data_IF_584499393367
#
_entry.id   IF_584499393367
#
_cell.length_a   1.000
_cell.length_b   1.000
_cell.length_c   1.000
_cell.angle_alpha   90.00
_cell.angle_beta   90.00
_cell.angle_gamma   90.00
#
_symmetry.space_group_name_H-M   'P 1'
#
loop_
_entity.id
_entity.type
_entity.pdbx_description
1 polymer ?
#
# COMPACT_ATOMS: atom_id res chain seq x y z
N UNK A 1 3.15 17.67 -3.90
CA UNK A 1 2.33 16.36 -3.85
C UNK A 1 2.09 15.67 -2.38
N UNK A 2 0.71 15.26 -1.73
CA UNK A 2 0.85 14.34 -0.82
C UNK A 2 0.36 13.14 -0.84
N UNK A 3 0.89 12.60 -0.67
CA UNK A 3 1.14 11.08 -0.99
C UNK A 3 0.45 10.18 0.23
N UNK A 4 -0.85 9.25 0.40
CA UNK A 4 -0.76 8.48 1.53
C UNK A 4 -0.98 6.88 0.35
N UNK A 5 0.55 6.39 1.08
CA UNK A 5 1.10 4.78 1.09
C UNK A 5 0.31 3.98 1.66
N UNK A 6 -0.78 3.15 1.26
CA UNK A 6 -1.39 2.16 2.27
C UNK A 6 -1.02 0.88 2.10
N UNK A 7 -0.53 0.15 3.28
CA UNK A 7 -0.23 -1.55 2.70
C UNK A 7 -1.35 -2.28 4.08
N UNK A 8 -1.39 -3.26 3.50
CA UNK A 8 -2.46 -3.96 3.77
C UNK A 8 -2.13 -5.90 4.30
N UNK A 9 -2.53 -6.76 4.82
CA UNK A 9 -2.14 -7.40 5.70
C UNK A 9 -1.11 -8.26 5.48
N UNK A 10 -0.16 -8.56 6.13
CA UNK A 10 1.01 -9.52 6.11
C UNK A 10 1.76 -9.33 5.13
N UNK A 11 1.31 -7.89 4.94
CA UNK A 11 2.32 -7.18 4.67
C UNK A 11 4.04 -6.32 5.17
N UNK A 12 3.49 -6.47 6.48
CA UNK A 12 4.33 -5.94 7.80
C UNK A 12 5.71 -7.18 8.02
N UNK A 13 5.43 -8.05 7.27
CA UNK A 13 6.22 -9.58 7.55
C UNK A 13 7.21 -9.97 5.88
N UNK A 14 7.02 -8.55 5.32
CA UNK A 14 7.92 -9.16 4.27
C UNK A 14 9.10 -9.23 4.91
N UNK A 15 10.63 -9.77 4.03
CA UNK A 15 11.44 -10.18 4.35
C UNK A 15 11.82 -11.39 4.83
N UNK A 16 10.54 -11.76 5.78
CA UNK A 16 10.60 -12.93 6.62
C UNK A 16 9.78 -13.83 6.51
N UNK A 17 8.85 -13.95 5.56
CA UNK A 17 8.03 -14.83 5.09
C UNK A 17 8.47 -15.41 3.44
N UNK A 18 8.31 -16.88 3.30
CA UNK A 18 9.00 -17.34 1.88
C UNK A 18 9.94 -16.47 1.15
N UNK A 19 11.26 -15.88 1.49
CA UNK A 19 11.96 -14.58 0.89
C UNK A 19 12.26 -15.37 -0.36
N UNK A 20 12.05 -17.06 -0.68
CA UNK A 20 12.43 -17.43 -2.18
C UNK A 20 11.34 -16.69 -3.23
N UNK A 21 10.35 -16.64 -2.31
CA UNK A 21 8.81 -16.31 -3.59
C UNK A 21 8.43 -14.50 -3.93
N UNK A 22 8.92 -13.94 -2.16
CA UNK A 22 8.24 -12.49 -1.99
C UNK A 22 9.52 -11.58 -1.99
N UNK A 23 11.41 -12.24 -1.80
CA UNK A 23 12.15 -11.00 -2.03
C UNK A 23 12.57 -11.36 -0.02
N UNK A 24 13.66 -10.45 -0.19
CA UNK A 24 14.29 -10.70 1.64
C UNK A 24 14.22 -9.09 1.85
N UNK A 25 13.53 -8.11 1.07
CA UNK A 25 13.53 -7.28 1.54
C UNK A 25 12.08 -7.21 2.44
N UNK A 26 12.25 -6.19 3.44
CA UNK A 26 11.30 -5.69 4.26
C UNK A 26 10.63 -4.83 3.81
N UNK A 27 9.18 -4.07 4.34
CA UNK A 27 8.85 -3.24 4.41
C UNK A 27 9.36 -1.79 4.26
N UNK A 28 10.07 -1.75 5.57
CA UNK A 28 10.90 -0.62 5.99
C UNK A 28 12.25 -0.76 4.98
N UNK A 29 12.80 -1.52 3.73
CA UNK A 29 13.77 -1.58 3.25
C UNK A 29 12.82 -0.77 2.05
N UNK A 30 11.63 -0.89 1.77
CA UNK A 30 10.90 -0.68 0.61
C UNK A 30 10.85 0.71 0.35
N UNK A 31 10.41 1.36 1.64
CA UNK A 31 10.07 2.54 1.92
C UNK A 31 11.13 3.43 2.14
N UNK A 32 12.75 2.61 2.44
CA UNK A 32 14.08 3.75 2.23
C UNK A 32 14.29 3.94 0.51
N UNK A 33 14.05 2.65 -0.11
CA UNK A 33 14.43 2.80 -1.37
C UNK A 33 13.51 3.94 -1.69
N UNK A 34 12.06 3.62 -1.99
CA UNK A 34 11.10 4.52 -2.29
C UNK A 34 11.54 6.04 -2.14
N UNK A 35 12.00 6.58 -0.72
CA UNK A 35 12.10 8.07 -0.09
C UNK A 35 13.12 8.52 -1.26
N UNK A 36 14.39 7.62 -1.46
CA UNK A 36 15.38 7.84 -2.38
C UNK A 36 15.09 7.98 -3.50
N UNK A 37 13.94 7.73 -4.41
CA UNK A 37 13.64 7.75 -5.62
C UNK A 37 13.26 8.99 -6.29
N UNK A 38 12.14 9.54 -5.45
CA UNK A 38 11.51 10.83 -4.90
C UNK A 38 12.33 12.30 -4.43
N UNK A 39 11.58 12.88 -4.76
CA UNK A 39 12.02 14.41 -4.84
C UNK A 39 11.22 14.74 -3.40
N UNK A 40 11.81 14.62 -2.41
CA UNK A 40 11.22 14.69 -0.82
C UNK A 40 10.40 16.19 -0.40
N UNK A 41 11.47 17.11 -0.67
CA UNK A 41 11.22 18.71 -1.31
C UNK A 41 9.83 18.73 -1.61
N UNK A 42 9.62 17.88 -2.83
CA UNK A 42 8.37 18.59 -3.85
C UNK A 42 7.45 17.76 -3.17
N UNK A 43 6.88 16.05 -2.40
CA UNK A 43 6.41 15.22 -2.14
C UNK A 43 6.38 14.66 -1.12
N UNK A 44 5.18 14.86 -0.16
CA UNK A 44 5.24 14.44 1.55
C UNK A 44 4.64 12.72 1.22
N UNK A 45 4.96 11.78 1.70
CA UNK A 45 4.32 10.50 1.65
C UNK A 45 4.27 10.08 2.80
N UNK A 46 3.18 9.60 3.45
CA UNK A 46 2.39 9.16 4.44
C UNK A 46 2.34 7.58 4.42
N UNK A 47 3.34 6.48 5.38
CA UNK A 47 3.79 5.46 5.06
C UNK A 47 2.22 4.57 6.15
N UNK A 48 1.22 4.12 5.74
CA UNK A 48 0.39 3.49 6.24
C UNK A 48 0.11 1.97 6.80
N UNK A 49 0.69 0.94 7.32
CA UNK A 49 0.32 -0.79 7.19
C UNK A 49 -1.08 -0.92 8.25
N UNK A 50 -1.79 -2.05 7.63
CA UNK A 50 -2.48 -2.44 9.02
C UNK A 50 -2.87 -3.70 8.61
N UNK A 51 -3.02 -4.29 9.25
CA UNK A 51 -3.74 -6.06 9.23
C UNK A 51 -5.52 -6.20 9.16
N UNK A 52 -6.02 -4.69 9.79
CA UNK A 52 -7.68 -4.85 9.62
C UNK A 52 -7.95 -3.92 8.55
N UNK A 53 -9.27 -4.35 8.12
CA UNK A 53 -9.69 -4.49 6.47
C UNK A 53 -10.25 -2.48 7.24
N UNK A 54 -10.79 -2.77 8.56
CA UNK A 54 -11.66 -1.40 8.99
C UNK A 54 -10.89 -0.15 9.11
N UNK A 55 -9.69 -0.69 9.45
CA UNK A 55 -8.65 0.45 9.75
C UNK A 55 -7.59 1.15 8.87
N UNK A 56 -7.82 0.38 7.85
CA UNK A 56 -7.68 0.63 5.98
C UNK A 56 -8.70 1.59 5.46
N UNK A 57 -10.10 0.89 5.66
CA UNK A 57 -11.19 1.83 4.85
C UNK A 57 -10.94 3.31 5.57
N UNK A 58 -10.62 3.04 7.29
CA UNK A 58 -10.76 4.83 7.65
C UNK A 58 -9.57 5.16 7.41
N UNK A 59 -8.30 4.74 6.98
CA UNK A 59 -7.55 5.26 6.21
C UNK A 59 -7.51 6.05 4.98
N UNK A 60 -8.42 5.52 4.46
CA UNK A 60 -8.63 5.88 2.88
C UNK A 60 -9.48 7.31 3.04
N UNK A 61 -10.53 6.70 4.08
CA UNK A 61 -11.37 8.05 4.58
C UNK A 61 -10.32 9.18 5.06
N UNK A 62 -9.56 9.45 5.59
CA UNK A 62 -8.30 10.33 6.23
C UNK A 62 -7.97 11.21 5.09
N UNK A 63 -7.94 10.42 4.02
CA UNK A 63 -7.30 11.14 2.75
C UNK A 63 -7.95 12.38 2.21
N UNK A 64 -9.30 12.46 2.19
CA UNK A 64 -10.10 13.42 1.95
C UNK A 64 -9.78 14.60 2.28
N UNK A 65 -9.54 15.53 1.63
CA UNK A 65 -8.41 17.11 2.17
C UNK A 65 -7.09 17.45 2.39
N UNK A 66 -6.80 16.38 2.73
CA UNK A 66 -5.43 16.35 2.67
C UNK A 66 -4.28 15.19 2.12
N UNK A 67 -4.60 14.56 1.09
CA UNK A 67 -4.30 14.03 -0.02
C UNK A 67 -4.09 13.98 -1.43
N UNK A 68 -3.57 14.43 -2.08
CA UNK A 68 -3.82 14.07 -3.42
C UNK A 68 -3.41 13.00 -4.44
N UNK A 69 -3.16 11.99 -3.71
CA UNK A 69 -3.11 10.69 -4.44
C UNK A 69 -3.14 9.35 -3.41
N UNK A 70 -3.24 8.46 -3.58
CA UNK A 70 -3.16 6.81 -3.00
C UNK A 70 -2.70 6.17 -3.84
N UNK A 71 -1.89 5.25 -3.10
CA UNK A 71 -0.81 4.48 -3.33
C UNK A 71 -1.09 3.24 -2.64
N UNK A 72 -1.93 2.25 -3.21
CA UNK A 72 -2.30 1.22 -2.18
C UNK A 72 -1.76 -0.22 -2.45
N UNK A 73 -1.14 -1.17 -2.00
CA UNK A 73 -1.37 -2.64 -1.56
C UNK A 73 -2.08 -3.32 -0.48
N UNK A 74 -3.32 -3.62 -0.90
CA UNK A 74 -4.13 -4.29 -0.46
C UNK A 74 -4.00 -5.72 0.39
N UNK A 75 -2.92 -6.31 -0.49
CA UNK A 75 -2.44 -8.07 -0.16
C UNK A 75 -3.46 -8.83 -0.56
N UNK A 76 -3.74 -9.64 0.20
CA UNK A 76 -4.99 -10.59 0.36
C UNK A 76 -6.04 -9.97 -0.14
N UNK A 77 -6.58 -8.92 0.37
CA UNK A 77 -7.66 -8.04 0.25
C UNK A 77 -8.96 -7.64 -0.65
N UNK A 78 -6.90 -7.67 -1.66
CA UNK A 78 -7.58 -6.93 -2.95
C UNK A 78 -8.56 -7.61 -3.74
N UNK A 79 -8.77 -9.23 -3.70
CA UNK A 79 -9.39 -9.66 -3.85
C UNK A 79 -10.42 -10.02 -3.74
N UNK A 80 -10.69 -10.18 -2.25
CA UNK A 80 -12.30 -9.95 -1.58
C UNK A 80 -12.84 -8.90 -0.83
N UNK A 81 -11.97 -7.59 -0.63
CA UNK A 81 -12.85 -6.92 -0.20
C UNK A 81 -13.41 -5.80 -1.23
N UNK A 82 -14.79 -5.95 -1.39
CA UNK A 82 -15.70 -4.73 -1.71
C UNK A 82 -15.64 -3.46 -0.90
N UNK A 83 -15.39 -3.32 -0.15
CA UNK A 83 -15.75 -2.60 0.68
C UNK A 83 -14.15 -1.70 1.21
N UNK A 84 -13.21 -2.13 0.38
CA UNK A 84 -11.85 -1.33 0.69
C UNK A 84 -12.04 -0.86 -0.87
N UNK A 85 -13.05 -1.16 -2.02
CA UNK A 85 -13.14 -0.77 -3.73
C UNK A 85 -13.79 0.30 -3.47
N UNK A 86 -14.89 0.17 -2.46
CA UNK A 86 -16.05 1.05 -2.04
C UNK A 86 -15.32 2.70 -1.69
N UNK A 87 -14.79 2.02 -0.75
CA UNK A 87 -14.15 3.56 0.01
C UNK A 87 -13.15 4.21 -0.73
N UNK A 88 -12.32 3.64 -1.71
CA UNK A 88 -11.46 4.31 -2.85
C UNK A 88 -12.18 4.98 -3.95
N UNK A 89 -13.54 4.47 -4.29
CA UNK A 89 -14.43 5.20 -5.13
C UNK A 89 -15.14 6.49 -4.25
N UNK A 90 -15.43 6.32 -2.82
CA UNK A 90 -15.79 7.52 -2.36
C UNK A 90 -15.29 8.75 -2.05
N UNK A 91 -14.00 8.38 -1.77
CA UNK A 91 -12.89 9.42 -1.66
C UNK A 91 -12.55 9.97 -2.45
N UNK A 92 -12.91 10.48 -4.05
CA UNK A 92 -12.18 10.37 -5.28
C UNK A 92 -11.25 11.20 -5.08
N UNK A 93 -10.56 10.13 -5.04
CA UNK A 93 -8.78 11.13 -4.81
C UNK A 93 -8.05 9.79 -5.93
N UNK A 94 -6.87 9.90 -6.86
CA UNK A 94 -6.85 9.37 -7.97
C UNK A 94 -5.91 8.27 -7.03
N UNK A 95 -6.02 6.87 -7.44
CA UNK A 95 -5.34 5.89 -6.55
C UNK A 95 -4.71 4.99 -7.66
N UNK A 96 -3.90 4.49 -7.12
CA UNK A 96 -3.00 3.01 -8.16
C UNK A 96 -2.95 1.77 -6.92
N UNK A 97 -3.17 1.20 -7.64
CA UNK A 97 -3.22 -0.16 -6.64
C UNK A 97 -1.56 -0.97 -7.01
N UNK A 98 -1.33 -1.73 -6.37
CA UNK A 98 0.60 -2.26 -6.68
C UNK A 98 0.38 -3.29 -5.96
N UNK A 99 1.20 -4.26 -6.34
CA UNK A 99 1.08 -5.70 -5.74
C UNK A 99 2.80 -5.84 -5.68
N UNK A 100 2.87 -6.46 -4.97
CA UNK A 100 4.99 -6.62 -4.35
C UNK A 100 5.39 -7.95 -4.79
N UNK A 101 4.42 -8.51 -5.12
CA UNK A 101 5.21 -9.84 -5.05
C UNK A 101 5.00 -10.51 -7.36
N UNK A 102 5.76 -11.09 -7.38
CA UNK A 102 5.97 -11.89 -8.59
C UNK A 102 4.86 -12.36 -8.87
N UNK A 103 3.95 -12.16 -9.95
CA UNK A 103 2.94 -12.68 -9.63
C UNK A 103 2.94 -14.01 -10.80
N UNK A 104 3.86 -13.93 -11.53
CA UNK A 104 4.57 -15.12 -12.57
C UNK A 104 4.83 -16.44 -11.44
N UNK A 105 5.72 -16.18 -10.50
CA UNK A 105 6.16 -17.37 -9.61
C UNK A 105 5.05 -17.42 -8.68
N UNK A 106 4.05 -16.81 -8.66
CA UNK A 106 2.43 -17.34 -7.78
C UNK A 106 1.51 -17.76 -8.81
N UNK A 107 1.95 -18.10 -9.76
CA UNK A 107 0.86 -18.66 -10.97
C UNK A 107 1.50 -20.12 -11.20
N UNK A 108 2.51 -20.49 -10.77
CA UNK A 108 3.44 -22.44 -10.78
C UNK A 108 2.72 -22.79 -9.37
#
# INVERSE_FOLDING_TARGET
>A
MNIQIINGPNLNLLGTREPHIYGSESLEDIKIWFEGEIDTTKHLVNWFQSNHEGEIIDQIHKTINEFNGIIINAGALTHYSYAIRDAIKSVDIPTVEVHLSDISSRED
#
